data_IF_103459685296
#
_entry.id   IF_103459685296
#
_cell.length_a   1.000
_cell.length_b   1.000
_cell.length_c   1.000
_cell.angle_alpha   90.00
_cell.angle_beta   90.00
_cell.angle_gamma   90.00
#
_symmetry.space_group_name_H-M   'P 1'
#
loop_
_entity.id
_entity.type
_entity.pdbx_description
1 polymer ?
#
# COMPACT_ATOMS: atom_id res chain seq x y z
N UNK A 1 13.17 -24.72 -14.87
CA UNK A 1 13.58 -23.43 -15.83
C UNK A 1 12.14 -22.33 -15.11
N UNK A 2 11.39 -22.69 -14.82
CA UNK A 2 10.09 -21.87 -14.46
C UNK A 2 9.98 -21.29 -13.24
N UNK A 3 10.81 -21.89 -12.41
CA UNK A 3 11.46 -21.48 -10.41
C UNK A 3 12.31 -20.26 -10.62
N UNK A 4 13.61 -20.27 -11.52
CA UNK A 4 14.33 -19.06 -11.53
C UNK A 4 13.68 -17.77 -12.11
N UNK A 5 12.73 -17.79 -13.11
CA UNK A 5 12.15 -16.96 -13.55
C UNK A 5 11.03 -15.45 -12.53
N UNK A 6 10.54 -16.63 -11.77
CA UNK A 6 9.33 -16.27 -10.31
C UNK A 6 10.25 -15.32 -9.70
N UNK A 7 12.01 -16.08 -8.85
CA UNK A 7 12.62 -15.70 -7.78
C UNK A 7 13.01 -14.40 -8.46
N UNK A 8 13.23 -13.99 -9.73
CA UNK A 8 13.82 -12.71 -10.06
C UNK A 8 12.23 -11.91 -10.40
N UNK A 9 11.27 -12.45 -10.53
CA UNK A 9 10.53 -11.35 -10.31
C UNK A 9 9.71 -10.36 -9.13
N UNK A 10 9.81 -11.36 -7.96
CA UNK A 10 9.68 -11.30 -6.92
C UNK A 10 11.09 -10.29 -6.23
N UNK A 11 12.45 -10.76 -6.85
CA UNK A 11 13.75 -9.86 -6.26
C UNK A 11 13.50 -8.22 -7.04
N UNK A 12 13.22 -8.25 -8.06
CA UNK A 12 12.93 -7.18 -9.00
C UNK A 12 11.74 -6.43 -8.18
N UNK A 13 10.95 -6.38 -7.84
CA UNK A 13 10.06 -5.82 -7.13
C UNK A 13 10.20 -5.20 -5.56
N UNK A 14 11.71 -6.30 -5.03
CA UNK A 14 12.24 -5.76 -4.05
C UNK A 14 13.36 -5.23 -4.71
N UNK A 15 14.07 -5.26 -5.29
CA UNK A 15 14.97 -4.86 -5.54
C UNK A 15 15.10 -2.72 -6.23
N UNK A 16 13.65 -2.66 -6.49
CA UNK A 16 13.51 -1.29 -7.06
C UNK A 16 13.36 -0.36 -6.05
N UNK A 17 13.33 -1.25 -4.44
CA UNK A 17 13.14 -0.30 -3.57
C UNK A 17 14.40 0.35 -2.80
N UNK A 18 15.80 0.35 -3.69
CA UNK A 18 17.17 0.10 -2.82
C UNK A 18 17.86 1.48 -3.43
N UNK A 19 16.99 2.22 -4.12
CA UNK A 19 17.59 3.56 -5.36
C UNK A 19 17.04 4.99 -4.80
N UNK A 20 16.93 5.25 -3.92
CA UNK A 20 17.18 6.44 -3.51
C UNK A 20 17.25 7.14 -2.12
N UNK A 21 18.63 7.33 -2.22
CA UNK A 21 19.48 8.41 -0.84
C UNK A 21 20.18 7.67 -0.03
N UNK A 22 21.33 7.64 -0.39
CA UNK A 22 22.26 7.46 0.94
C UNK A 22 22.29 9.00 1.54
N UNK A 23 21.61 9.07 2.53
CA UNK A 23 22.35 10.23 3.57
C UNK A 23 23.04 9.90 4.83
N UNK A 24 24.52 10.29 5.08
CA UNK A 24 25.07 9.67 5.94
C UNK A 24 24.75 10.81 7.39
N UNK A 25 25.12 9.88 8.35
CA UNK A 25 24.67 10.20 9.65
C UNK A 25 25.73 11.49 10.29
N UNK A 26 24.56 12.17 11.23
CA UNK A 26 25.22 13.35 11.98
C UNK A 26 25.74 12.95 13.16
N UNK A 27 27.30 12.80 13.62
CA UNK A 27 27.65 13.14 14.84
C UNK A 27 26.54 12.97 16.18
N UNK A 28 27.13 12.23 17.07
CA UNK A 28 26.81 12.11 18.17
C UNK A 28 27.53 13.66 19.40
N UNK A 29 26.89 14.23 20.00
CA UNK A 29 26.84 15.11 21.42
C UNK A 29 26.43 14.09 22.37
N UNK A 30 27.12 14.43 23.25
CA UNK A 30 27.20 13.73 25.31
C UNK A 30 26.49 14.68 26.18
N UNK A 31 25.45 13.88 26.71
CA UNK A 31 25.92 14.04 28.66
C UNK A 31 25.23 15.20 29.07
N UNK A 32 24.24 15.13 29.99
CA UNK A 32 24.63 15.82 30.88
C UNK A 32 23.37 14.70 32.44
N UNK A 33 23.61 14.44 32.95
CA UNK A 33 23.54 13.35 34.22
C UNK A 33 22.58 14.33 35.62
N UNK A 34 21.26 14.48 35.91
CA UNK A 34 20.85 14.72 36.87
C UNK A 34 19.53 13.91 37.75
N UNK A 35 20.42 13.33 38.39
CA UNK A 35 19.53 12.39 39.35
C UNK A 35 18.09 13.44 40.53
N UNK A 36 17.17 12.80 40.26
CA UNK A 36 16.27 12.58 41.54
C UNK A 36 15.66 11.53 41.81
N UNK A 37 16.02 11.11 42.84
CA UNK A 37 14.90 10.34 43.34
C UNK A 37 13.71 10.41 43.95
N UNK A 38 12.88 10.06 43.84
CA UNK A 38 11.27 9.37 44.46
C UNK A 38 10.72 7.93 44.34
N UNK A 39 10.64 7.75 44.96
CA UNK A 39 9.72 6.18 45.15
C UNK A 39 8.64 6.18 44.89
N UNK A 40 7.82 5.74 44.41
CA UNK A 40 6.52 4.71 44.53
C UNK A 40 6.04 3.97 43.20
N UNK A 41 5.44 2.81 43.84
CA UNK A 41 5.06 1.65 42.68
C UNK A 41 3.86 1.83 42.09
N UNK A 42 3.60 1.53 40.95
CA UNK A 42 2.65 1.05 40.39
C UNK A 42 3.26 -0.32 39.36
N UNK A 43 3.27 -1.52 40.25
CA UNK A 43 3.49 -2.26 38.52
C UNK A 43 1.72 -2.74 38.02
N UNK A 44 1.43 -3.04 36.69
CA UNK A 44 0.74 -3.58 35.45
C UNK A 44 0.81 -2.57 34.58
N UNK A 45 1.50 -3.03 33.43
CA UNK A 45 0.57 -3.02 32.31
C UNK A 45 1.95 -3.47 30.68
N UNK A 46 2.62 -4.21 31.08
CA UNK A 46 3.73 -5.03 30.04
C UNK A 46 3.49 -5.81 29.51
N UNK A 47 2.30 -6.60 29.82
CA UNK A 47 2.11 -7.72 29.13
C UNK A 47 1.14 -7.93 27.81
N UNK A 48 -0.13 -6.54 27.81
CA UNK A 48 -0.51 -6.38 26.83
C UNK A 48 -0.32 -5.82 25.32
N UNK A 49 0.82 -4.88 25.55
CA UNK A 49 1.46 -4.54 24.72
C UNK A 49 2.25 -5.35 23.72
N UNK A 50 3.03 -6.50 24.29
CA UNK A 50 4.14 -7.34 23.32
C UNK A 50 2.83 -8.33 22.53
N UNK A 51 2.32 -9.14 23.29
CA UNK A 51 0.65 -9.83 22.42
C UNK A 51 0.30 -9.29 21.17
N UNK A 52 -0.21 -7.94 21.28
CA UNK A 52 -0.46 -6.92 20.16
C UNK A 52 0.47 -7.27 18.93
N UNK A 53 1.28 -7.03 19.17
CA UNK A 53 2.76 -6.60 18.60
C UNK A 53 3.01 -7.90 17.89
N UNK A 54 3.36 -9.12 18.59
CA UNK A 54 3.31 -10.24 18.14
C UNK A 54 2.36 -11.03 17.30
N UNK A 55 0.94 -10.88 17.82
CA UNK A 55 -0.27 -11.16 16.93
C UNK A 55 -0.17 -10.17 15.30
N UNK A 56 0.20 -8.75 15.24
CA UNK A 56 0.04 -8.46 14.04
C UNK A 56 1.34 -8.63 13.21
N UNK A 57 2.73 -8.54 13.67
CA UNK A 57 3.31 -9.19 13.21
C UNK A 57 3.01 -11.04 12.12
N UNK A 58 2.75 -12.20 13.20
CA UNK A 58 2.08 -12.76 13.03
C UNK A 58 1.26 -13.38 11.71
N UNK A 59 0.28 -12.26 11.48
CA UNK A 59 -0.92 -12.25 10.21
C UNK A 59 -0.22 -11.22 8.95
N UNK A 60 0.86 -10.49 9.33
CA UNK A 60 1.69 -9.95 8.21
C UNK A 60 2.54 -10.93 7.65
N UNK A 61 3.31 -11.67 8.57
CA UNK A 61 3.80 -12.64 7.68
C UNK A 61 3.11 -13.94 7.26
N UNK A 62 1.87 -13.90 7.99
CA UNK A 62 0.45 -14.97 7.17
C UNK A 62 0.31 -14.36 5.37
N UNK A 63 -0.18 -13.30 5.77
CA UNK A 63 0.09 -12.42 4.61
C UNK A 63 0.54 -12.39 3.60
N UNK A 64 1.85 -12.28 3.45
CA UNK A 64 2.68 -12.31 3.02
C UNK A 64 3.24 -13.66 2.40
N UNK A 65 3.36 -14.79 2.72
CA UNK A 65 3.13 -16.27 2.85
C UNK A 65 2.50 -16.41 2.07
N UNK A 66 0.89 -16.42 1.88
CA UNK A 66 -0.40 -16.27 1.12
C UNK A 66 -0.15 -15.76 -0.25
N UNK A 67 0.24 -14.26 -0.11
CA UNK A 67 0.58 -13.87 -1.73
C UNK A 67 1.58 -14.35 -2.21
N UNK A 68 2.45 -14.48 -1.41
CA UNK A 68 3.88 -15.35 -2.11
C UNK A 68 3.34 -16.85 -2.80
N UNK A 69 2.54 -17.38 -1.94
CA UNK A 69 2.21 -18.64 -2.75
C UNK A 69 1.41 -18.52 -3.90
N UNK A 70 0.77 -17.77 -3.77
CA UNK A 70 -0.77 -17.06 -4.84
C UNK A 70 0.12 -16.59 -5.95
N UNK A 71 1.40 -16.14 -5.69
CA UNK A 71 2.16 -16.05 -6.81
C UNK A 71 3.21 -17.16 -7.51
N UNK A 72 3.44 -17.76 -6.81
CA UNK A 72 3.86 -18.94 -7.26
C UNK A 72 2.87 -19.99 -8.47
N UNK A 73 1.94 -19.78 -8.16
CA UNK A 73 0.82 -20.57 -8.68
C UNK A 73 0.40 -20.21 -10.54
N UNK A 74 1.52 -19.54 -11.06
CA UNK A 74 1.35 -19.45 -12.44
C UNK A 74 0.37 -17.83 -12.81
N UNK A 75 0.27 -16.87 -11.95
CA UNK A 75 -0.54 -16.61 -12.40
C UNK A 75 -0.05 -15.44 -13.56
N UNK A 76 -1.11 -14.84 -14.60
CA UNK A 76 -1.49 -13.76 -15.85
C UNK A 76 -2.06 -12.59 -15.27
N UNK A 77 -1.47 -11.79 -15.62
CA UNK A 77 -1.51 -10.20 -15.53
C UNK A 77 -2.38 -10.18 -16.44
N UNK A 78 -4.04 -9.04 -16.56
CA UNK A 78 -3.85 -8.94 -17.75
C UNK A 78 -4.03 -7.52 -17.96
N UNK A 79 -4.26 -7.07 -18.78
CA UNK A 79 -4.27 -5.35 -19.74
C UNK A 79 -4.54 -4.22 -18.62
N UNK A 80 -4.18 -3.39 -18.16
CA UNK A 80 -4.75 -2.52 -17.17
C UNK A 80 -5.11 -1.14 -18.11
N UNK A 81 -4.27 -1.08 -19.29
CA UNK A 81 -3.65 -0.05 -19.86
C UNK A 81 -4.81 1.32 -19.99
N UNK A 82 -6.08 0.42 -20.80
CA UNK A 82 -7.23 1.16 -21.19
C UNK A 82 -7.98 1.76 -19.70
N UNK A 83 -8.27 1.13 -18.68
CA UNK A 83 -8.45 1.73 -17.19
C UNK A 83 -7.46 2.74 -16.41
N UNK A 84 -6.28 2.36 -16.54
CA UNK A 84 -5.20 3.43 -16.33
C UNK A 84 -5.70 5.09 -17.40
N UNK A 85 -5.48 4.69 -18.84
CA UNK A 85 -5.82 5.80 -19.33
C UNK A 85 -7.39 6.55 -19.46
N UNK A 86 -8.42 5.63 -19.01
CA UNK A 86 -9.94 6.41 -18.84
C UNK A 86 -10.20 6.92 -17.06
N UNK A 87 -9.23 7.09 -16.34
CA UNK A 87 -9.42 7.02 -15.11
C UNK A 87 -8.11 8.71 -15.39
N UNK A 88 -7.34 8.30 -16.14
CA UNK A 88 -6.21 9.40 -15.80
C UNK A 88 -6.73 11.09 -16.78
N UNK A 89 -7.71 10.56 -17.25
CA UNK A 89 -8.82 11.98 -18.29
C UNK A 89 -9.16 13.38 -17.39
N UNK A 90 -8.20 14.08 -18.01
CA UNK A 90 -8.17 15.28 -17.26
C UNK A 90 -7.65 15.43 -16.02
N UNK A 91 -7.15 14.75 -15.14
CA UNK A 91 -5.70 14.51 -13.91
C UNK A 91 -5.44 16.15 -14.35
N UNK A 92 -5.46 16.75 -13.59
CA UNK A 92 -4.16 18.03 -12.92
C UNK A 92 -3.32 17.54 -12.32
N UNK A 93 -2.60 16.28 -12.08
CA UNK A 93 -1.19 15.93 -11.88
C UNK A 93 -0.26 16.03 -13.10
N UNK A 94 0.39 15.87 -13.27
CA UNK A 94 1.88 15.56 -14.15
C UNK A 94 1.95 14.30 -14.04
N UNK A 95 2.20 13.03 -14.84
CA UNK A 95 2.57 11.94 -14.56
C UNK A 95 3.39 11.09 -14.94
N UNK A 96 3.74 10.16 -15.10
CA UNK A 96 4.71 9.11 -15.71
C UNK A 96 3.82 7.46 -15.18
N UNK A 97 4.27 7.38 -16.62
CA UNK A 97 3.68 5.49 -16.34
C UNK A 97 4.68 4.76 -16.76
N UNK A 98 4.89 3.68 -15.74
CA UNK A 98 5.91 2.60 -16.14
C UNK A 98 4.72 1.28 -16.39
N UNK A 99 4.56 0.80 -17.21
CA UNK A 99 4.00 -0.47 -17.00
C UNK A 99 5.13 -1.70 -17.19
N UNK A 100 5.99 -2.21 -15.91
CA UNK A 100 6.53 -2.97 -15.77
C UNK A 100 6.11 -4.62 -15.36
N UNK A 101 5.82 -5.48 -15.75
CA UNK A 101 5.77 -6.99 -15.17
C UNK A 101 4.19 -6.75 -15.12
N UNK A 102 3.56 -6.32 -15.94
CA UNK A 102 2.12 -6.45 -15.99
C UNK A 102 1.19 -5.25 -14.83
N UNK A 103 1.98 -4.75 -13.77
CA UNK A 103 1.81 -3.70 -13.01
C UNK A 103 2.07 -2.07 -13.74
N UNK A 104 0.97 -1.73 -13.47
CA UNK A 104 1.12 0.39 -14.49
C UNK A 104 1.15 0.57 -13.12
N UNK A 105 2.38 1.72 -12.98
CA UNK A 105 2.67 2.71 -11.78
C UNK A 105 2.86 3.87 -12.22
N UNK A 106 2.30 4.50 -11.90
CA UNK A 106 1.59 6.12 -12.07
C UNK A 106 2.56 6.68 -10.74
N UNK A 107 3.44 7.52 -11.33
CA UNK A 107 3.84 8.28 -10.61
C UNK A 107 3.15 9.99 -10.57
N UNK A 108 2.96 10.63 -9.28
CA UNK A 108 1.94 12.06 -9.28
C UNK A 108 3.24 12.89 -9.43
N UNK A 109 3.05 14.22 -9.78
CA UNK A 109 3.68 15.04 -9.23
C UNK A 109 2.54 16.26 -9.25
N UNK A 110 2.75 17.03 -7.88
CA UNK A 110 1.46 18.49 -7.65
C UNK A 110 2.69 19.41 -7.40
N UNK A 111 2.44 20.62 -7.37
CA UNK A 111 2.85 21.83 -7.30
C UNK A 111 3.51 21.71 -5.72
N UNK A 112 2.94 21.29 -4.99
CA UNK A 112 3.18 21.54 -3.30
C UNK A 112 3.56 19.51 -2.73
N UNK A 113 3.05 18.57 -3.50
CA UNK A 113 3.32 17.51 -3.44
C UNK A 113 3.43 16.52 -4.30
N UNK A 114 3.40 14.95 -4.04
CA UNK A 114 3.29 13.94 -4.76
C UNK A 114 2.86 12.70 -4.63
N UNK A 115 2.98 11.81 -5.24
CA UNK A 115 1.96 10.49 -5.32
C UNK A 115 2.53 9.70 -6.04
N UNK A 116 1.77 8.19 -5.56
CA UNK A 116 2.27 7.15 -7.14
C UNK A 116 0.63 6.16 -7.42
N UNK A 117 0.34 6.11 -7.70
CA UNK A 117 -0.67 4.75 -8.44
C UNK A 117 -0.46 3.55 -8.91
N UNK A 118 -0.21 1.98 -7.89
CA UNK A 118 -0.31 0.69 -9.05
C UNK A 118 -1.30 0.04 -9.59
N UNK A 119 -1.38 0.31 -10.43
CA UNK A 119 -3.25 -0.55 -10.72
C UNK A 119 -2.46 -1.92 -11.69
N UNK A 120 -3.12 -3.04 -11.08
CA UNK A 120 -2.62 -4.37 -12.09
C UNK A 120 -4.22 -5.10 -11.70
N UNK A 121 -4.59 -5.81 -12.54
CA UNK A 121 -5.35 -6.55 -12.89
C UNK A 121 -4.94 -8.20 -12.79
N UNK A 122 -5.14 -8.97 -11.88
CA UNK A 122 -4.89 -10.77 -12.15
C UNK A 122 -5.85 -11.73 -13.19
N UNK A 123 -5.26 -12.35 -13.86
CA UNK A 123 -6.41 -13.07 -13.99
C UNK A 123 -6.18 -14.54 -13.74
N UNK A 124 -7.30 -14.89 -12.67
CA UNK A 124 -7.81 -15.73 -11.42
C UNK A 124 -8.39 -17.41 -12.53
N UNK A 125 -8.18 -17.27 -13.76
CA UNK A 125 -8.93 -18.22 -14.75
C UNK A 125 -7.62 -19.68 -14.40
N UNK A 126 -6.62 -19.41 -14.41
CA UNK A 126 -5.50 -20.41 -14.38
C UNK A 126 -5.09 -20.78 -12.80
N UNK A 127 -5.42 -19.89 -11.99
CA UNK A 127 -5.28 -20.44 -10.36
C UNK A 127 -6.00 -21.48 -9.45
N UNK A 128 -5.42 -22.61 -9.36
CA UNK A 128 -6.23 -23.26 -7.84
C UNK A 128 -6.34 -23.03 -6.82
N UNK A 129 -6.87 -21.75 -6.61
CA UNK A 129 -6.88 -20.85 -5.61
C UNK A 129 -8.35 -21.95 -4.34
N UNK A 130 -8.11 -22.47 -3.55
CA UNK A 130 -9.20 -22.55 -2.95
C UNK A 130 -9.12 -22.42 -1.58
N UNK A 131 -9.69 -20.66 -1.83
CA UNK A 131 -9.83 -19.58 -0.81
C UNK A 131 -10.96 -18.91 -1.21
N UNK A 132 -11.74 -18.82 0.18
CA UNK A 132 -13.14 -17.50 0.18
C UNK A 132 -12.48 -16.58 -0.82
N UNK A 133 -13.26 -15.96 -1.31
CA UNK A 133 -13.14 -14.80 -2.08
C UNK A 133 -13.36 -13.24 -1.07
N UNK A 134 -13.63 -13.38 -0.37
CA UNK A 134 -13.85 -12.45 0.98
C UNK A 134 -12.05 -12.29 1.66
N UNK A 135 -11.62 -13.53 1.51
CA UNK A 135 -10.08 -13.75 2.43
C UNK A 135 -9.21 -12.92 1.49
N UNK A 136 -8.94 -13.60 0.08
CA UNK A 136 -8.36 -13.02 -1.10
C UNK A 136 -8.36 -11.57 -1.42
N UNK A 137 -9.82 -10.90 -1.24
CA UNK A 137 -9.90 -9.54 -1.25
C UNK A 137 -9.83 -9.08 -0.46
N UNK A 138 -9.89 -9.26 0.85
CA UNK A 138 -8.48 -8.50 2.25
C UNK A 138 -7.39 -8.58 2.16
N UNK A 139 -6.37 -10.15 1.88
CA UNK A 139 -5.36 -9.91 2.06
C UNK A 139 -4.39 -9.22 0.83
N UNK A 140 -5.23 -9.51 -0.95
CA UNK A 140 -4.32 -8.81 -1.51
C UNK A 140 -4.62 -6.66 -1.25
N UNK A 141 -5.61 -6.64 -0.80
CA UNK A 141 -6.60 -5.08 -0.53
C UNK A 141 -4.81 -4.83 0.40
N UNK A 142 -5.26 -5.86 1.65
CA UNK A 142 -3.76 -5.05 2.68
C UNK A 142 -2.85 -4.95 2.21
N UNK A 143 -2.54 -6.12 1.83
CA UNK A 143 -0.68 -6.40 1.14
C UNK A 143 -0.53 -5.16 0.37
N UNK A 144 -1.86 -4.82 -0.73
CA UNK A 144 -1.09 -3.72 -1.74
C UNK A 144 -0.98 -2.02 -1.13
N UNK A 145 -2.24 -2.14 0.57
CA UNK A 145 -1.93 -0.80 0.87
C UNK A 145 -0.86 -0.50 1.64
N UNK A 146 -0.21 -1.60 2.67
CA UNK A 146 0.79 -1.57 3.31
C UNK A 146 2.12 -1.40 2.09
N UNK A 147 2.28 -1.92 0.82
CA UNK A 147 3.38 -1.77 0.28
C UNK A 147 2.99 -0.44 -0.31
N UNK A 148 1.88 0.19 -1.19
CA UNK A 148 2.17 1.68 -1.49
C UNK A 148 2.28 2.72 -0.60
N UNK A 149 1.39 2.36 0.48
CA UNK A 149 2.16 3.28 1.57
C UNK A 149 3.55 3.50 2.04
N UNK A 150 4.42 1.97 2.25
CA UNK A 150 5.33 1.61 2.53
C UNK A 150 6.20 2.77 1.11
N UNK A 151 6.19 2.45 0.27
CA UNK A 151 6.93 3.23 -0.89
C UNK A 151 6.52 4.76 -1.02
N UNK A 152 5.46 5.03 -0.66
CA UNK A 152 5.53 6.53 -0.32
C UNK A 152 6.00 7.35 1.12
N UNK A 153 7.57 7.76 0.48
CA UNK A 153 8.61 8.21 1.51
C UNK A 153 8.39 7.36 3.16
N UNK A 154 7.87 6.22 2.72
CA UNK A 154 7.72 5.28 4.42
C UNK A 154 6.81 5.70 5.38
N UNK A 155 5.79 5.94 4.45
CA UNK A 155 4.56 6.18 5.24
C UNK A 155 4.31 4.63 6.27
N UNK A 156 4.03 4.84 7.31
CA UNK A 156 4.26 3.71 8.67
C UNK A 156 2.51 3.68 8.90
N UNK A 157 1.76 2.60 9.55
CA UNK A 157 0.38 2.56 10.66
C UNK A 157 0.62 4.12 11.76
N UNK A 158 1.82 3.84 12.33
CA UNK A 158 2.31 5.49 13.37
C UNK A 158 1.75 6.74 12.35
N UNK A 159 2.40 6.97 11.16
CA UNK A 159 1.27 8.28 10.55
C UNK A 159 -0.18 8.11 10.71
N UNK A 160 -0.66 7.36 10.34
CA UNK A 160 -2.15 7.45 9.96
C UNK A 160 -2.86 8.06 11.33
N UNK A 161 -3.19 9.10 11.10
CA UNK A 161 -4.56 9.73 11.68
C UNK A 161 -5.94 9.44 11.36
N UNK A 162 -6.08 8.67 10.83
CA UNK A 162 -7.75 7.84 10.64
C UNK A 162 -7.26 7.02 9.99
N UNK A 163 -7.81 5.67 9.69
CA UNK A 163 -7.99 4.85 8.80
C UNK A 163 -9.94 4.32 9.09
N UNK A 164 -10.22 3.52 7.35
CA UNK A 164 -11.29 3.03 7.59
C UNK A 164 -11.14 1.71 6.36
N UNK A 165 -11.72 0.67 6.60
CA UNK A 165 -11.62 -0.28 6.19
C UNK A 165 -13.08 -1.40 5.62
N UNK A 166 -13.51 -1.65 4.68
CA UNK A 166 -14.46 -2.06 3.98
C UNK A 166 -14.41 -3.71 3.31
N UNK A 167 -14.97 -4.58 3.50
CA UNK A 167 -14.89 -5.74 2.29
C UNK A 167 -16.54 -6.01 2.01
N UNK A 168 -17.11 -6.54 1.11
CA UNK A 168 -17.94 -7.02 0.78
C UNK A 168 -17.74 -7.63 -0.59
N UNK A 169 -18.37 -9.16 -0.09
CA UNK A 169 -18.54 -10.38 -1.52
C UNK A 169 -19.97 -10.97 -1.63
N UNK A 170 -19.94 -11.27 -2.95
CA UNK A 170 -21.13 -11.75 -2.91
C UNK A 170 -21.07 -12.25 -3.88
N UNK A 171 -21.27 -13.98 -4.15
CA UNK A 171 -20.85 -15.01 -5.21
C UNK A 171 -20.14 -14.67 -6.47
N UNK A 172 -18.64 -14.85 -6.25
CA UNK A 172 -17.72 -14.70 -7.39
C UNK A 172 -17.21 -13.35 -7.77
N UNK A 173 -18.22 -11.96 -6.60
CA UNK A 173 -18.11 -11.20 -7.04
C UNK A 173 -17.58 -10.54 -5.58
N UNK A 174 -16.70 -9.05 -5.73
CA UNK A 174 -16.45 -8.32 -4.14
C UNK A 174 -15.77 -7.45 -4.31
N UNK A 175 -15.77 -6.39 -3.57
CA UNK A 175 -14.68 -5.22 -3.43
C UNK A 175 -14.47 -5.22 -1.65
N UNK A 176 -13.07 -4.79 -1.92
CA UNK A 176 -12.24 -4.20 -1.16
C UNK A 176 -12.18 -2.53 -0.88
N UNK A 177 -12.02 -2.05 0.50
CA UNK A 177 -11.57 -0.87 0.03
C UNK A 177 -10.90 -0.52 0.91
N UNK A 178 -9.90 0.33 1.58
CA UNK A 178 -9.69 1.08 2.53
C UNK A 178 -8.96 1.83 2.21
N UNK A 179 -9.08 2.87 3.09
CA UNK A 179 -8.20 4.51 2.93
C UNK A 179 -7.61 5.02 4.69
N UNK A 180 -7.03 5.73 4.73
CA UNK A 180 -6.08 6.20 5.74
C UNK A 180 -6.02 7.54 5.38
N UNK A 181 -6.28 8.73 6.42
CA UNK A 181 -5.79 9.76 6.42
C UNK A 181 -4.10 10.14 7.03
N UNK A 182 -2.89 10.60 6.51
CA UNK A 182 -1.35 10.73 6.90
C UNK A 182 -1.34 11.88 7.11
N UNK A 183 -0.36 11.67 8.38
CA UNK A 183 0.20 12.77 8.22
C UNK A 183 1.39 12.40 9.13
N UNK A 184 2.79 13.21 7.92
CA UNK A 184 3.77 12.94 7.96
C UNK A 184 4.59 14.49 8.57
N UNK A 185 5.64 14.51 9.45
CA UNK A 185 6.26 15.39 9.76
C UNK A 185 7.85 14.95 9.84
N UNK A 186 8.67 16.07 8.51
CA UNK A 186 10.02 15.48 8.67
C UNK A 186 10.65 16.92 8.65
N UNK A 187 11.41 17.25 9.51
CA UNK A 187 12.13 17.99 10.50
C UNK A 187 10.63 19.52 10.81
N UNK A 188 10.95 20.70 10.24
CA UNK A 188 9.72 21.50 10.05
C UNK A 188 8.63 21.37 9.28
N UNK A 189 8.92 20.35 8.35
CA UNK A 189 7.62 20.59 7.47
C UNK A 189 6.90 18.94 7.99
N UNK A 190 5.53 19.61 7.59
CA UNK A 190 4.46 18.75 7.78
C UNK A 190 3.57 18.68 6.34
N UNK A 191 3.99 16.66 5.99
CA UNK A 191 2.63 16.92 5.04
C UNK A 191 1.30 16.31 5.41
N UNK A 192 0.42 16.58 4.80
CA UNK A 192 -0.82 15.84 4.81
C UNK A 192 -1.47 14.61 3.67
N UNK A 193 -1.63 13.67 4.04
CA UNK A 193 -1.80 13.05 2.83
C UNK A 193 -3.17 12.04 3.03
N UNK A 194 -3.65 11.22 2.30
CA UNK A 194 -4.13 10.00 1.78
C UNK A 194 -3.19 8.78 1.14
N UNK A 195 -3.60 7.39 1.76
CA UNK A 195 -3.59 6.25 1.52
C UNK A 195 -4.58 5.64 1.02
N UNK A 196 -5.10 4.94 -0.32
CA UNK A 196 -6.68 4.53 -0.82
C UNK A 196 -6.39 3.28 -1.65
N UNK A 197 -6.55 2.11 -1.06
CA UNK A 197 -6.79 0.89 -2.10
C UNK A 197 -7.94 0.43 -2.02
N UNK A 198 -8.26 -0.18 -3.46
CA UNK A 198 -9.52 -1.07 -4.19
C UNK A 198 -8.99 -2.50 -4.82
N UNK A 199 -9.72 -3.55 -4.43
CA UNK A 199 -9.47 -4.44 -4.84
C UNK A 199 -10.98 -4.90 -5.19
N UNK A 200 -10.95 -5.09 -6.54
CA UNK A 200 -12.46 -5.75 -7.11
C UNK A 200 -12.10 -6.89 -7.77
N UNK A 201 -12.85 -8.19 -7.35
CA UNK A 201 -13.12 -9.18 -7.75
C UNK A 201 -14.62 -8.78 -8.36
N UNK A 202 -14.17 -9.14 -10.16
CA UNK A 202 -15.33 -9.85 -10.93
C UNK A 202 -14.99 -11.30 -11.60
N UNK A 203 -15.79 -11.89 -11.61
CA UNK A 203 -15.89 -13.24 -12.19
C UNK A 203 -14.26 -13.99 -12.08
N UNK A 204 -13.31 -13.72 -12.68
CA UNK A 204 -12.35 -14.53 -13.10
C UNK A 204 -11.05 -13.41 -12.92
N UNK A 205 -11.38 -12.47 -12.26
CA UNK A 205 -10.39 -11.17 -12.38
C UNK A 205 -10.25 -10.19 -10.83
N UNK A 206 -9.49 -10.34 -10.89
CA UNK A 206 -9.04 -9.15 -9.49
C UNK A 206 -8.20 -7.86 -9.77
N UNK A 207 -8.85 -7.35 -10.03
CA UNK A 207 -8.46 -5.57 -10.06
C UNK A 207 -7.97 -4.70 -9.00
N UNK A 208 -6.79 -4.74 -8.35
CA UNK A 208 -6.34 -3.41 -7.48
C UNK A 208 -5.83 -2.34 -8.19
N UNK A 209 -6.06 -1.47 -7.52
CA UNK A 209 -5.73 -0.10 -7.33
C UNK A 209 -5.27 0.27 -6.10
N UNK A 210 -4.12 0.87 -6.18
CA UNK A 210 -3.85 1.42 -4.74
C UNK A 210 -2.96 2.61 -4.93
N UNK A 211 -2.97 3.26 -3.97
CA UNK A 211 -2.57 4.69 -4.32
C UNK A 211 -1.91 5.80 -2.84
N UNK A 212 -1.44 6.36 -2.97
CA UNK A 212 -0.29 7.10 -1.86
C UNK A 212 -0.43 8.74 -2.29
N UNK A 213 -0.70 9.55 -1.88
CA UNK A 213 -0.20 11.27 -2.11
C UNK A 213 -0.29 12.00 -0.75
N UNK A 214 0.81 12.75 -0.72
CA UNK A 214 1.15 13.74 0.09
C UNK A 214 1.62 15.10 -0.34
N UNK A 215 0.60 15.68 0.01
CA UNK A 215 1.14 17.47 -0.12
C UNK A 215 0.38 18.34 1.61
N UNK A 216 1.16 19.65 1.00
CA UNK A 216 1.39 20.44 2.04
C UNK A 216 -0.23 21.30 1.66
N UNK A 217 -0.73 21.12 0.06
CA UNK A 217 -2.00 21.36 -0.35
C UNK A 217 -2.81 20.70 -0.12
N UNK A 218 -4.32 21.31 0.60
CA UNK A 218 -5.70 20.64 0.45
C UNK A 218 -6.19 20.39 -0.75
N UNK A 219 -6.20 21.05 -2.06
CA UNK A 219 -6.73 21.49 -2.62
C UNK A 219 -6.29 20.15 -3.64
N UNK A 220 -4.94 19.77 -3.90
CA UNK A 220 -4.25 18.53 -4.17
C UNK A 220 -4.46 17.30 -3.34
N UNK A 221 -4.63 17.09 -2.42
CA UNK A 221 -4.93 16.09 -1.59
C UNK A 221 -6.67 15.81 -2.24
N UNK A 222 -7.30 16.59 -2.63
CA UNK A 222 -8.79 16.45 -2.95
C UNK A 222 -8.97 15.65 -4.25
N UNK A 223 -7.91 16.48 -5.11
CA UNK A 223 -7.78 16.65 -6.57
C UNK A 223 -7.29 14.43 -6.34
N UNK A 224 -6.18 14.16 -5.44
CA UNK A 224 -5.87 12.84 -5.80
C UNK A 224 -7.31 11.47 -5.18
N UNK A 225 -7.78 12.05 -4.06
CA UNK A 225 -8.81 11.42 -3.89
C UNK A 225 -9.83 11.61 -5.04
N UNK A 226 -10.36 12.62 -5.77
CA UNK A 226 -10.96 12.21 -6.71
C UNK A 226 -10.60 11.59 -7.74
N UNK A 227 -9.33 11.41 -8.03
CA UNK A 227 -8.59 10.49 -9.03
C UNK A 227 -8.51 9.07 -8.57
N UNK A 228 -8.54 8.64 -7.88
CA UNK A 228 -8.74 7.62 -7.30
C UNK A 228 -10.27 6.79 -7.16
N UNK A 229 -11.27 8.05 -6.88
CA UNK A 229 -12.35 7.38 -7.06
C UNK A 229 -12.65 7.04 -8.60
N UNK A 230 -12.16 8.15 -9.63
CA UNK A 230 -12.50 7.60 -10.97
C UNK A 230 -11.66 6.26 -11.33
N UNK A 231 -10.80 5.67 -10.47
CA UNK A 231 -10.25 4.53 -10.80
C UNK A 231 -10.83 3.46 -10.24
N UNK A 232 -12.03 3.60 -9.04
CA UNK A 232 -12.67 2.84 -8.82
C UNK A 232 -14.24 2.72 -9.48
N UNK A 233 -14.67 3.82 -9.85
CA UNK A 233 -15.31 3.84 -11.35
C UNK A 233 -15.60 3.06 -12.27
N UNK A 234 -13.85 3.11 -12.83
CA UNK A 234 -14.24 2.75 -14.02
C UNK A 234 -13.85 1.08 -14.22
N UNK A 235 -13.41 0.35 -12.76
CA UNK A 235 -13.27 -0.77 -12.44
C UNK A 235 -14.47 -1.25 -12.88
N UNK A 236 -14.60 -2.24 -13.82
CA UNK A 236 -15.84 -3.40 -13.96
C UNK A 236 -15.95 -4.54 -13.20
N UNK A 237 -17.48 -4.60 -12.92
CA UNK A 237 -17.68 -6.18 -12.23
C UNK A 237 -17.81 -6.81 -13.61
#
# INVERSE_FOLDING_TARGET
MKAKVMTAILATIMLTMTACGTISPPIQNAVTKTTATTTAESIHDSAASSEAESSLEDEKIKTDTFIAEFFDSNICFADTSALVTEAMKGSSFENEIDNSNGVNKITLKGSNGGGMIDVLCIDLSQSDLDHDMEYILENFGDYYFGQTSAQMSGITEDDFVSSYRMTSSVVSKGKYQRYASVQKTDGMATQFGYTETYAVLSENKLTVVSGAFLSSDMMERQSFSQLMSKFAENVKY
#
